data_IF_442435649783
#
_entry.id   IF_442435649783
#
_cell.length_a   1.000
_cell.length_b   1.000
_cell.length_c   1.000
_cell.angle_alpha   90.00
_cell.angle_beta   90.00
_cell.angle_gamma   90.00
#
_symmetry.space_group_name_H-M   'P 1'
#
loop_
_entity.id
_entity.type
_entity.pdbx_description
1 polymer ?
#
# COMPACT_ATOMS: atom_id res chain seq x y z
N UNK A 1 4.20 5.14 8.23
CA UNK A 1 3.92 5.16 6.58
C UNK A 1 4.63 3.39 6.81
N UNK A 2 4.21 2.61 6.64
CA UNK A 2 4.10 1.18 6.64
C UNK A 2 3.74 0.60 4.94
N UNK A 3 4.64 -0.77 4.37
CA UNK A 3 4.11 -0.86 3.10
C UNK A 3 3.33 -2.60 3.42
N UNK A 4 2.17 -2.49 3.10
CA UNK A 4 1.72 -3.83 3.35
C UNK A 4 1.91 -4.79 2.27
N UNK A 5 2.44 -6.12 2.39
CA UNK A 5 2.20 -7.18 0.95
C UNK A 5 0.52 -7.67 1.17
N UNK A 6 0.05 -7.45 0.24
CA UNK A 6 -1.47 -7.86 0.34
C UNK A 6 -1.05 -9.40 -0.14
N UNK A 7 -2.49 -10.66 0.91
CA UNK A 7 -2.40 -11.90 -0.02
C UNK A 7 -2.69 -12.38 -1.01
N UNK A 8 -2.87 -13.24 -1.59
CA UNK A 8 -3.34 -13.58 -2.83
C UNK A 8 -4.16 -13.14 -2.44
N UNK A 9 -5.29 -12.48 -3.66
CA UNK A 9 -6.48 -12.22 -4.23
C UNK A 9 -7.29 -11.35 -3.61
N UNK A 10 -6.26 -10.37 -1.91
CA UNK A 10 -6.66 -9.42 -1.20
C UNK A 10 -7.27 -8.30 -1.55
N UNK A 11 -8.27 -8.03 -1.58
CA UNK A 11 -9.05 -6.54 -2.01
C UNK A 11 -8.79 -5.42 -1.11
N UNK A 12 -8.40 -4.01 -1.41
CA UNK A 12 -7.87 -3.47 -0.51
C UNK A 12 -9.29 -3.36 0.31
N UNK A 13 -10.82 -3.36 0.02
CA UNK A 13 -11.49 -3.53 0.88
C UNK A 13 -11.71 -4.25 1.85
N UNK A 14 -11.34 -5.23 1.60
CA UNK A 14 -11.03 -6.15 2.57
C UNK A 14 -9.85 -6.38 3.60
N UNK A 15 -8.62 -5.71 3.12
CA UNK A 15 -7.93 -5.32 4.14
C UNK A 15 -8.05 -4.02 5.13
N UNK A 16 -9.10 -2.93 4.79
CA UNK A 16 -9.71 -1.78 5.35
C UNK A 16 -10.42 -2.41 5.94
N UNK A 17 -11.33 -3.10 5.96
CA UNK A 17 -12.09 -3.90 6.86
C UNK A 17 -11.57 -4.43 8.19
N UNK A 18 -10.73 -5.16 7.61
CA UNK A 18 -9.58 -5.65 8.77
C UNK A 18 -9.21 -4.41 9.69
N UNK A 19 -8.48 -3.67 8.76
CA UNK A 19 -7.60 -2.56 9.80
C UNK A 19 -8.46 -1.91 10.57
N UNK A 20 -9.22 -1.70 9.82
CA UNK A 20 -10.22 -0.09 10.87
C UNK A 20 -11.18 -1.64 11.79
N UNK A 21 -11.19 -2.43 11.63
CA UNK A 21 -11.60 -3.65 13.19
C UNK A 21 -10.74 -3.82 13.93
N UNK A 22 -9.11 -3.57 13.26
CA UNK A 22 -8.14 -3.55 14.84
C UNK A 22 -7.77 -1.88 15.34
N UNK A 23 -8.41 -0.84 14.34
CA UNK A 23 -8.24 0.38 15.03
C UNK A 23 -10.34 1.30 14.65
N UNK A 24 -10.74 0.44 15.90
CA UNK A 24 -12.69 1.12 15.33
C UNK A 24 -12.84 2.23 15.60
N UNK A 25 -11.49 3.76 16.67
CA UNK A 25 -11.31 4.68 16.65
C UNK A 25 -10.47 5.73 15.35
N UNK A 26 -10.20 5.20 14.55
CA UNK A 26 -9.87 5.52 13.43
C UNK A 26 -10.46 6.06 12.08
N UNK A 27 -10.32 7.04 11.91
CA UNK A 27 -11.02 7.62 10.58
C UNK A 27 -10.70 6.83 9.26
N UNK A 28 -11.17 6.69 8.27
CA UNK A 28 -10.51 6.56 7.33
C UNK A 28 -10.35 7.88 6.20
N UNK A 29 -8.99 8.23 5.82
CA UNK A 29 -9.01 9.14 5.06
C UNK A 29 -9.43 8.40 3.83
N UNK A 30 -10.02 9.94 2.96
CA UNK A 30 -10.05 9.41 1.56
C UNK A 30 -9.23 9.56 0.59
N UNK A 31 -8.70 10.42 1.12
CA UNK A 31 -7.34 11.29 0.27
C UNK A 31 -6.46 10.41 0.05
N UNK A 32 -5.12 10.73 -0.93
CA UNK A 32 -4.08 9.75 -1.27
C UNK A 32 -2.95 10.54 -1.10
N UNK A 33 -3.21 11.92 -0.62
CA UNK A 33 -2.17 13.06 -0.27
C UNK A 33 -1.61 12.96 0.69
N UNK A 34 -0.74 13.09 1.07
CA UNK A 34 0.42 13.50 2.62
C UNK A 34 -1.17 14.15 3.49
N UNK A 35 -1.04 13.73 4.79
CA UNK A 35 -1.70 14.51 5.70
C UNK A 35 -1.64 15.78 5.95
N UNK A 36 -2.15 16.66 6.14
CA UNK A 36 -2.07 17.89 6.80
C UNK A 36 -1.11 17.72 8.07
N UNK A 37 -0.05 18.77 8.56
CA UNK A 37 -0.17 18.81 9.61
C UNK A 37 -0.75 18.78 10.93
N UNK A 38 -2.40 19.28 10.60
CA UNK A 38 -3.57 19.49 11.22
C UNK A 38 -3.61 17.88 11.92
N UNK A 39 -3.89 17.07 10.43
CA UNK A 39 -4.29 15.48 10.98
C UNK A 39 -3.17 15.18 11.94
N UNK A 40 -1.56 15.29 11.74
CA UNK A 40 -0.55 14.48 12.64
C UNK A 40 -0.38 14.89 13.99
N UNK A 41 -1.16 16.10 14.22
CA UNK A 41 -1.01 16.73 15.46
C UNK A 41 -2.60 16.47 16.07
N UNK A 42 -3.24 16.80 15.55
CA UNK A 42 -4.88 16.00 15.70
C UNK A 42 -4.54 14.60 16.90
N UNK A 43 -5.37 14.64 17.99
CA UNK A 43 -5.34 13.50 19.02
C UNK A 43 -6.36 12.48 18.10
N UNK A 44 -7.21 12.79 17.22
CA UNK A 44 -8.15 11.69 16.22
C UNK A 44 -6.86 10.84 15.62
N UNK A 45 -7.15 9.08 15.81
CA UNK A 45 -6.70 8.54 14.40
C UNK A 45 -6.78 8.60 13.13
N UNK A 46 -6.15 8.66 12.25
CA UNK A 46 -6.39 8.39 10.78
C UNK A 46 -5.90 7.77 10.38
N UNK A 47 -6.51 6.81 9.19
CA UNK A 47 -5.94 5.76 8.69
C UNK A 47 -5.74 6.10 7.31
N UNK A 48 -4.97 5.97 6.54
CA UNK A 48 -4.58 6.42 4.61
C UNK A 48 -4.15 4.77 4.36
N UNK A 49 -5.25 4.59 3.62
CA UNK A 49 -5.19 2.45 2.88
C UNK A 49 -5.00 2.96 1.08
N UNK A 50 -3.84 2.85 0.66
CA UNK A 50 -3.88 3.04 -0.71
C UNK A 50 -3.05 1.43 -1.46
N UNK A 51 -3.69 1.38 -2.42
CA UNK A 51 -2.76 0.41 -3.03
C UNK A 51 -1.44 1.48 -4.14
N UNK A 52 -0.65 0.63 -3.95
CA UNK A 52 0.42 0.81 -4.61
C UNK A 52 0.87 0.32 -6.03
N UNK A 53 1.55 0.30 -6.80
CA UNK A 53 2.66 -0.33 -7.74
C UNK A 53 3.90 -0.34 -7.12
N UNK A 54 4.59 -1.29 -6.69
CA UNK A 54 5.75 -1.64 -6.58
C UNK A 54 6.34 -1.03 -7.90
N UNK A 55 7.55 -0.20 -7.57
CA UNK A 55 8.31 0.12 -8.70
C UNK A 55 9.27 -0.84 -8.76
N UNK A 56 9.51 -1.25 -10.18
CA UNK A 56 10.30 -2.41 -10.51
C UNK A 56 11.47 -2.09 -10.70
N UNK A 57 12.13 -2.03 -9.45
CA UNK A 57 13.66 -1.58 -9.95
C UNK A 57 14.38 -3.11 -10.20
N UNK A 58 14.99 -3.00 -11.46
CA UNK A 58 15.72 -4.26 -11.84
C UNK A 58 16.80 -4.53 -11.75
N UNK A 59 17.42 -4.91 -10.93
CA UNK A 59 18.85 -5.62 -10.22
C UNK A 59 19.84 -5.05 -11.51
N UNK A 60 20.77 -4.73 -11.36
CA UNK A 60 21.53 -4.33 -12.84
C UNK A 60 22.35 -5.69 -14.22
N UNK A 61 22.57 -7.00 -12.48
CA UNK A 61 22.35 -8.31 -13.58
C UNK A 61 21.14 -8.51 -14.43
N UNK A 62 19.83 -7.80 -14.41
CA UNK A 62 19.01 -8.39 -15.48
C UNK A 62 18.81 -6.71 -16.67
N UNK A 63 19.47 -6.06 -16.15
CA UNK A 63 19.64 -5.08 -17.62
C UNK A 63 19.91 -5.49 -18.85
N UNK A 64 19.51 -5.37 -19.69
CA UNK A 64 19.50 -6.33 -20.92
C UNK A 64 19.62 -7.38 -21.35
N UNK A 65 18.83 -8.43 -20.31
CA UNK A 65 18.44 -10.03 -20.73
C UNK A 65 16.85 -9.25 -21.01
N UNK A 66 15.94 -10.40 -21.79
CA UNK A 66 14.75 -10.28 -22.11
C UNK A 66 14.29 -11.25 -21.15
N UNK A 67 14.14 -10.17 -20.06
CA UNK A 67 13.19 -10.86 -18.80
C UNK A 67 11.67 -10.86 -18.97
N UNK A 68 11.07 -12.49 -19.26
CA UNK A 68 9.67 -12.01 -19.21
C UNK A 68 9.10 -11.19 -18.62
N UNK A 69 8.22 -10.38 -19.42
CA UNK A 69 6.92 -9.71 -18.34
C UNK A 69 6.33 -10.14 -17.33
N UNK A 70 6.08 -11.71 -17.74
CA UNK A 70 5.29 -12.77 -16.34
C UNK A 70 5.88 -12.80 -15.20
N UNK A 71 7.23 -12.69 -15.10
CA UNK A 71 8.23 -12.31 -14.20
C UNK A 71 8.04 -11.60 -13.30
N UNK A 72 7.94 -10.24 -14.01
CA UNK A 72 8.31 -8.92 -13.76
C UNK A 72 6.36 -8.49 -12.73
N UNK A 73 5.65 -9.06 -13.45
CA UNK A 73 4.32 -8.82 -12.72
C UNK A 73 4.11 -9.63 -11.61
N UNK A 74 5.29 -10.94 -11.61
CA UNK A 74 4.70 -11.81 -10.09
C UNK A 74 5.14 -10.85 -9.30
N UNK A 75 5.65 -10.49 -8.34
CA UNK A 75 6.29 -9.10 -7.50
C UNK A 75 5.40 -8.48 -7.03
N UNK A 76 4.27 -7.96 -8.14
CA UNK A 76 4.20 -6.80 -8.41
C UNK A 76 2.66 -6.05 -7.58
N UNK A 77 2.49 -6.44 -6.31
CA UNK A 77 1.75 -5.65 -5.03
C UNK A 77 1.34 -5.50 -4.19
N UNK A 78 1.65 -4.50 -3.55
CA UNK A 78 1.72 -3.83 -2.16
C UNK A 78 0.93 -2.99 -1.81
N UNK A 79 0.29 -2.89 -0.94
CA UNK A 79 -0.64 -1.77 0.20
C UNK A 79 0.42 -0.84 0.62
N UNK A 80 -0.21 0.14 0.92
CA UNK A 80 0.49 1.41 1.73
C UNK A 80 -0.48 2.15 2.62
N UNK A 81 0.04 2.28 3.82
CA UNK A 81 -0.79 2.32 4.84
C UNK A 81 -0.13 3.65 5.57
#
# INVERSE_FOLDING_TARGET
>A
MFIYRGKEYERREDFEARLLTQFPNADKMKTTTPPSEDIKTSPSQCIQCFTVKPVLELPSKFQNKPVSEQIVRYVSVCLLI
#
